data_IF_081875116249
#
_entry.id   IF_081875116249
#
_cell.length_a   1.000
_cell.length_b   1.000
_cell.length_c   1.000
_cell.angle_alpha   90.00
_cell.angle_beta   90.00
_cell.angle_gamma   90.00
#
_symmetry.space_group_name_H-M   'P 1'
#
loop_
_entity.id
_entity.type
_entity.pdbx_description
1 polymer ?
#
# COMPACT_ATOMS: atom_id res chain seq x y z
N UNK A 1 39.40 18.11 -12.35
CA UNK A 1 40.57 18.16 -11.75
C UNK A 1 40.13 17.48 -10.43
N UNK A 2 40.39 16.17 -10.14
CA UNK A 2 40.29 16.03 -8.63
C UNK A 2 39.44 14.96 -7.85
N UNK A 3 40.15 14.01 -8.34
CA UNK A 3 38.98 12.61 -7.90
C UNK A 3 39.73 12.84 -6.03
N UNK A 4 38.67 12.40 -5.07
CA UNK A 4 39.16 12.28 -3.63
C UNK A 4 38.92 10.31 -3.73
N UNK A 5 39.49 9.64 -3.64
CA UNK A 5 39.36 8.56 -3.24
C UNK A 5 39.29 8.18 -1.67
N UNK A 6 38.29 7.63 -1.11
CA UNK A 6 38.34 6.87 0.36
C UNK A 6 38.82 5.68 0.69
N UNK A 7 39.68 5.46 1.27
CA UNK A 7 40.07 3.78 1.24
C UNK A 7 39.66 3.85 2.61
N UNK A 8 38.41 2.60 3.07
CA UNK A 8 38.43 2.27 4.46
C UNK A 8 39.16 0.86 5.38
N UNK A 9 40.25 1.09 5.81
CA UNK A 9 40.84 0.11 5.89
C UNK A 9 39.82 -1.17 7.28
N UNK A 10 40.29 -2.40 7.05
CA UNK A 10 40.19 -3.16 7.81
C UNK A 10 41.14 -3.84 8.75
N UNK A 11 40.85 -3.90 10.15
CA UNK A 11 41.97 -4.81 10.80
C UNK A 11 41.16 -6.55 11.02
N UNK A 12 42.72 -6.58 10.64
CA UNK A 12 42.56 -8.39 10.71
C UNK A 12 42.47 -8.84 12.38
N UNK A 13 41.10 -9.94 12.31
CA UNK A 13 41.03 -10.18 14.09
C UNK A 13 42.02 -11.39 13.87
N UNK A 14 42.64 -11.81 15.20
CA UNK A 14 43.64 -12.87 15.30
C UNK A 14 42.69 -13.73 16.07
N UNK A 15 42.74 -14.99 15.37
CA UNK A 15 42.61 -16.18 16.18
C UNK A 15 43.35 -16.71 17.11
N UNK A 16 42.43 -17.07 18.67
CA UNK A 16 43.48 -17.77 19.55
C UNK A 16 42.59 -19.10 20.22
N UNK A 17 43.86 -19.82 19.74
CA UNK A 17 43.75 -21.09 20.53
C UNK A 17 43.48 -21.58 21.62
N UNK A 18 42.46 -21.85 22.24
CA UNK A 18 42.30 -22.40 23.33
C UNK A 18 42.53 -24.30 23.40
N UNK A 19 42.90 -24.78 23.75
CA UNK A 19 42.90 -26.16 24.50
C UNK A 19 42.42 -26.56 25.94
N UNK A 20 41.92 -27.10 26.13
CA UNK A 20 42.22 -28.18 27.69
C UNK A 20 40.51 -28.19 28.00
N UNK A 21 40.37 -29.56 28.12
CA UNK A 21 39.85 -30.14 29.50
C UNK A 21 38.83 -31.19 28.80
N UNK A 22 39.00 -32.32 28.70
CA UNK A 22 38.66 -33.46 28.76
C UNK A 22 37.73 -33.96 30.06
N UNK A 23 36.24 -33.80 30.62
CA UNK A 23 35.86 -34.08 31.73
C UNK A 23 34.71 -35.04 31.34
N UNK A 24 34.51 -36.18 31.60
CA UNK A 24 33.68 -37.12 31.78
C UNK A 24 32.67 -36.87 32.62
N UNK A 25 31.46 -36.08 32.35
CA UNK A 25 30.20 -36.23 32.93
C UNK A 25 29.18 -37.65 32.38
N UNK A 26 29.28 -38.47 32.99
CA UNK A 26 27.85 -40.19 33.00
C UNK A 26 26.87 -38.66 33.13
N UNK A 27 26.03 -38.33 32.52
CA UNK A 27 24.51 -37.85 32.60
C UNK A 27 23.45 -39.30 32.55
N UNK A 28 22.79 -39.45 33.72
CA UNK A 28 22.07 -40.57 33.99
C UNK A 28 20.87 -40.05 32.79
N UNK A 29 20.39 -40.74 32.32
CA UNK A 29 19.24 -40.77 31.62
C UNK A 29 17.79 -40.87 32.43
N UNK A 30 17.03 -39.56 32.82
CA UNK A 30 15.82 -39.59 33.36
C UNK A 30 14.91 -39.54 31.39
N UNK A 31 14.00 -40.75 32.14
CA UNK A 31 13.00 -41.42 30.72
C UNK A 31 11.79 -39.79 31.33
N UNK A 32 12.49 -39.15 30.20
CA UNK A 32 11.19 -38.03 29.62
C UNK A 32 9.73 -38.38 28.77
N UNK A 33 8.87 -38.42 30.60
CA UNK A 33 7.47 -39.12 29.78
C UNK A 33 7.14 -38.41 28.87
N UNK A 34 6.37 -39.07 27.49
CA UNK A 34 6.08 -38.66 26.24
C UNK A 34 4.23 -38.10 26.74
N UNK A 35 4.85 -37.17 26.96
CA UNK A 35 3.17 -36.30 27.06
C UNK A 35 3.47 -35.01 26.71
N UNK A 36 2.16 -34.54 25.91
CA UNK A 36 2.19 -33.23 25.98
C UNK A 36 3.11 -32.96 23.98
N UNK A 37 2.72 -33.80 22.87
CA UNK A 37 2.65 -33.51 21.85
C UNK A 37 1.19 -33.59 21.02
N UNK A 38 0.57 -32.72 21.87
CA UNK A 38 -1.09 -32.23 21.47
C UNK A 38 -0.46 -30.80 20.84
N UNK A 39 -0.41 -30.55 19.77
CA UNK A 39 -0.58 -28.96 19.47
C UNK A 39 -1.45 -28.39 19.35
N UNK A 40 -1.49 -27.83 20.89
CA UNK A 40 -2.38 -26.44 20.83
C UNK A 40 -2.91 -25.73 20.13
N UNK A 41 -4.51 -26.14 19.15
CA UNK A 41 -4.87 -24.78 18.16
C UNK A 41 -5.01 -24.03 18.27
N UNK A 42 -3.68 -22.96 18.74
CA UNK A 42 -3.55 -21.47 18.63
C UNK A 42 -3.82 -21.87 16.89
N UNK A 43 -5.19 -21.21 16.76
CA UNK A 43 -5.65 -20.82 15.54
C UNK A 43 -4.54 -20.32 14.74
N UNK A 44 -3.63 -20.27 13.77
CA UNK A 44 -3.31 -19.31 12.98
C UNK A 44 -4.70 -18.13 12.32
N UNK A 45 -5.02 -17.38 13.42
CA UNK A 45 -5.33 -16.24 12.62
C UNK A 45 -4.44 -15.44 12.59
N UNK A 46 -3.91 -15.87 10.66
CA UNK A 46 -3.30 -14.49 10.00
C UNK A 46 -3.81 -13.43 10.60
N UNK A 47 -3.08 -12.32 11.29
CA UNK A 47 -3.55 -11.28 11.42
C UNK A 47 -3.93 -9.72 9.92
N UNK A 48 -3.59 -10.54 9.40
CA UNK A 48 -3.94 -10.06 7.58
C UNK A 48 -4.87 -10.24 6.84
N UNK A 49 -5.95 -11.35 7.09
CA UNK A 49 -6.82 -11.44 7.14
C UNK A 49 -8.18 -11.04 8.15
N UNK A 50 -8.07 -10.07 8.48
CA UNK A 50 -9.70 -9.38 9.59
C UNK A 50 -9.76 -8.23 8.18
N UNK A 51 -10.95 -8.78 7.96
CA UNK A 51 -12.01 -8.12 6.98
C UNK A 51 -12.73 -6.93 8.20
N UNK A 52 -12.59 -6.00 8.00
CA UNK A 52 -13.08 -4.86 8.90
C UNK A 52 -14.23 -4.49 8.26
N UNK A 53 -15.59 -4.68 8.40
CA UNK A 53 -16.48 -3.75 7.57
C UNK A 53 -17.08 -2.32 8.39
N UNK A 54 -16.35 -1.49 7.55
CA UNK A 54 -16.70 0.06 7.98
C UNK A 54 -16.95 0.44 7.17
N UNK A 55 -17.93 1.12 7.72
CA UNK A 55 -19.57 2.18 7.05
C UNK A 55 -19.88 1.73 5.50
N UNK A 56 -21.69 1.54 5.84
CA UNK A 56 -21.87 1.46 4.92
C UNK A 56 -21.80 0.65 3.37
N UNK A 57 -20.88 0.83 2.25
CA UNK A 57 -20.60 0.02 1.60
C UNK A 57 -18.99 -0.04 1.19
N UNK A 58 -18.03 0.21 2.08
CA UNK A 58 -16.66 -0.42 2.39
C UNK A 58 -16.67 -1.53 2.81
N UNK A 59 -15.51 -2.37 2.59
CA UNK A 59 -14.87 -3.52 3.16
C UNK A 59 -13.55 -3.20 2.96
N UNK A 60 -13.03 -3.16 4.25
CA UNK A 60 -11.41 -3.15 4.11
C UNK A 60 -10.81 -4.29 4.81
N UNK A 61 -9.98 -4.71 3.63
CA UNK A 61 -9.15 -6.06 3.74
C UNK A 61 -7.81 -5.75 3.59
N UNK A 62 -6.70 -5.31 4.22
CA UNK A 62 -5.02 -5.53 4.52
C UNK A 62 -5.41 -3.92 3.25
N UNK A 63 -4.28 -3.96 2.33
CA UNK A 63 -3.74 -2.82 1.59
C UNK A 63 -5.11 -2.03 0.18
N UNK A 64 -6.92 -2.91 0.70
CA UNK A 64 -7.38 -2.96 -0.49
C UNK A 64 -8.66 -2.20 0.74
N UNK A 65 -9.38 -1.67 -0.37
CA UNK A 65 -10.84 -1.62 -0.14
C UNK A 65 -12.04 -2.13 -1.14
N UNK A 66 -12.97 -2.64 -0.47
CA UNK A 66 -13.45 -3.52 -1.14
C UNK A 66 -14.94 -2.10 -1.62
N UNK A 67 -15.46 -1.97 -2.74
CA UNK A 67 -16.43 -1.48 -2.90
C UNK A 67 -17.88 -2.52 -3.33
N UNK A 68 -18.36 -2.14 -2.32
CA UNK A 68 -19.70 -3.79 -2.30
C UNK A 68 -20.55 -3.04 -3.31
N UNK A 69 -20.58 -1.57 -3.65
CA UNK A 69 -21.65 -0.74 -4.42
C UNK A 69 -21.07 -0.93 -6.01
N UNK A 70 -20.12 -0.45 -6.41
CA UNK A 70 -19.63 -0.40 -7.62
C UNK A 70 -19.35 -1.85 -8.23
N UNK A 71 -18.81 -2.64 -7.41
CA UNK A 71 -18.34 -3.76 -7.62
C UNK A 71 -16.83 -4.32 -7.25
N UNK A 72 -15.77 -2.95 -7.03
CA UNK A 72 -14.25 -2.87 -7.42
C UNK A 72 -13.37 -2.63 -6.34
N UNK A 73 -12.32 -2.88 -6.47
CA UNK A 73 -11.70 -3.15 -5.05
C UNK A 73 -10.42 -1.96 -5.25
N UNK A 74 -10.41 -1.00 -4.37
CA UNK A 74 -9.42 -0.03 -4.77
C UNK A 74 -8.01 0.20 -3.65
N UNK A 75 -7.14 0.31 -4.57
CA UNK A 75 -5.81 0.51 -3.33
C UNK A 75 -6.65 1.78 -1.85
N UNK A 76 -6.17 1.00 -1.36
CA UNK A 76 -6.16 1.84 0.14
C UNK A 76 -5.28 3.42 0.24
N UNK A 77 -4.23 3.16 -0.34
CA UNK A 77 -3.23 4.26 -0.42
C UNK A 77 -3.11 4.24 -1.95
N UNK A 78 -2.72 6.00 -1.93
CA UNK A 78 -2.44 6.72 -3.22
C UNK A 78 -0.93 5.95 -3.85
N UNK A 79 -1.13 6.23 -5.10
CA UNK A 79 0.35 5.46 -5.83
C UNK A 79 1.53 6.12 -5.11
N UNK A 80 2.71 5.50 -5.07
CA UNK A 80 4.09 6.64 -4.37
C UNK A 80 3.48 5.98 -2.81
N UNK A 81 2.72 5.41 -2.28
CA UNK A 81 2.46 5.33 -0.60
C UNK A 81 2.42 3.33 -0.93
N UNK A 82 2.98 2.72 0.64
CA UNK A 82 2.63 1.34 1.17
C UNK A 82 2.02 1.04 1.95
N UNK A 83 1.18 0.65 1.92
CA UNK A 83 0.56 0.21 3.27
C UNK A 83 1.34 -0.53 4.13
N UNK A 84 1.16 -0.42 5.66
CA UNK A 84 2.25 -0.53 6.46
C UNK A 84 1.41 -1.62 7.38
N UNK A 85 -0.02 -1.87 7.49
CA UNK A 85 -0.78 -2.50 8.38
C UNK A 85 -1.66 -1.79 8.83
N UNK A 86 -1.05 -0.26 9.50
CA UNK A 86 -2.10 0.49 10.02
C UNK A 86 -2.07 1.66 9.33
N UNK A 87 -1.16 2.34 8.85
CA UNK A 87 -0.86 3.69 7.67
C UNK A 87 -0.45 3.61 6.64
N UNK A 88 -0.35 4.23 5.38
CA UNK A 88 0.36 4.34 4.35
C UNK A 88 1.31 5.07 4.51
N UNK A 89 2.29 4.61 4.40
CA UNK A 89 3.86 5.24 4.16
C UNK A 89 4.29 5.21 3.16
N UNK A 90 5.52 6.26 3.08
CA UNK A 90 5.96 7.41 2.01
C UNK A 90 5.05 8.25 1.56
N UNK A 91 5.63 8.76 0.03
CA UNK A 91 5.19 10.09 -0.68
C UNK A 91 3.88 9.58 -1.48
N UNK A 92 2.75 10.36 -0.92
CA UNK A 92 1.97 10.29 -2.34
C UNK A 92 2.60 11.07 -3.53
N UNK A 93 2.43 9.81 -4.71
CA UNK A 93 3.35 10.83 -6.11
C UNK A 93 2.25 11.69 -7.03
N UNK A 94 2.87 12.87 -7.08
CA UNK A 94 1.84 13.72 -8.15
C UNK A 94 2.55 13.20 -9.82
N UNK A 95 1.53 12.97 -10.51
CA UNK A 95 2.01 12.22 -11.87
C UNK A 95 1.64 12.61 -12.88
N UNK A 96 1.79 12.56 -13.78
CA UNK A 96 1.30 13.50 -15.38
C UNK A 96 0.32 12.21 -15.73
N UNK A 97 -0.38 12.03 -16.55
CA UNK A 97 -0.75 10.94 -17.17
C UNK A 97 -0.17 9.99 -18.05
N UNK A 98 0.84 10.20 -18.44
CA UNK A 98 1.85 9.36 -18.69
C UNK A 98 2.14 8.28 -17.81
N UNK A 99 2.91 8.74 -16.81
CA UNK A 99 3.69 8.68 -15.79
C UNK A 99 2.58 7.64 -15.11
N UNK A 100 1.04 8.17 -14.85
CA UNK A 100 -0.03 6.96 -14.39
C UNK A 100 -0.02 5.89 -15.03
N UNK A 101 0.06 6.19 -15.95
CA UNK A 101 0.39 4.85 -17.09
C UNK A 101 0.67 3.89 -17.26
N UNK A 102 2.61 4.48 -16.53
CA UNK A 102 3.49 3.23 -16.44
C UNK A 102 3.28 2.91 -14.62
N UNK A 103 2.91 3.46 -14.03
CA UNK A 103 2.64 3.24 -12.48
C UNK A 103 1.42 1.79 -12.53
N UNK A 104 0.84 1.86 -13.18
CA UNK A 104 -0.40 1.56 -13.99
C UNK A 104 0.22 -0.02 -14.14
N UNK A 105 1.20 0.05 -15.15
CA UNK A 105 2.03 -1.26 -15.39
C UNK A 105 2.59 -1.75 -14.12
N UNK A 106 3.20 -1.34 -13.75
CA UNK A 106 3.96 -1.16 -12.61
C UNK A 106 3.59 -2.02 -11.30
N UNK A 107 2.17 -1.59 -11.19
CA UNK A 107 1.02 -2.15 -10.22
C UNK A 107 0.67 -3.75 -10.68
N UNK A 108 0.51 -3.64 -12.08
CA UNK A 108 0.30 -5.02 -12.88
C UNK A 108 0.68 -6.09 -12.78
N UNK A 109 1.69 -5.80 -12.87
CA UNK A 109 3.06 -7.28 -12.66
C UNK A 109 3.05 -7.43 -11.13
N UNK A 110 3.09 -6.46 -10.16
CA UNK A 110 3.43 -6.36 -8.73
C UNK A 110 2.58 -6.95 -7.98
N UNK A 111 1.01 -6.31 -8.21
CA UNK A 111 0.00 -6.64 -7.21
C UNK A 111 -1.42 -7.50 -8.29
N UNK A 112 -0.77 -7.83 -9.19
CA UNK A 112 -1.92 -8.48 -10.35
C UNK A 112 -2.51 -7.97 -11.05
N UNK A 113 -3.40 -8.47 -12.01
CA UNK A 113 -3.61 -7.85 -13.20
C UNK A 113 -4.91 -7.07 -12.61
N UNK A 114 -5.77 -6.17 -13.73
CA UNK A 114 -6.97 -5.78 -13.58
C UNK A 114 -6.90 -4.02 -13.17
N UNK A 115 -5.84 -3.61 -12.13
CA UNK A 115 -5.22 -2.41 -12.20
C UNK A 115 -5.58 -1.29 -13.37
N UNK A 116 -6.13 0.04 -13.05
CA UNK A 116 -6.54 0.88 -13.60
C UNK A 116 -6.61 2.24 -13.05
N UNK A 117 -6.74 3.44 -13.60
CA UNK A 117 -7.65 4.70 -13.23
C UNK A 117 -9.15 4.36 -13.47
N UNK A 118 -9.50 5.29 -12.12
CA UNK A 118 -10.63 5.18 -11.99
C UNK A 118 -11.68 5.80 -13.16
N UNK A 119 -12.74 5.58 -13.58
CA UNK A 119 -13.20 6.43 -13.91
C UNK A 119 -14.12 7.68 -13.21
N UNK A 120 -14.38 8.52 -13.79
CA UNK A 120 -14.96 9.79 -12.80
C UNK A 120 -15.77 9.54 -12.16
N UNK A 121 -17.28 8.77 -12.57
CA UNK A 121 -18.23 8.39 -11.48
C UNK A 121 -17.90 6.96 -10.21
N UNK A 122 -16.95 6.41 -10.36
CA UNK A 122 -16.17 5.90 -9.65
C UNK A 122 -15.71 6.77 -8.92
N UNK A 123 -14.13 7.45 -8.96
CA UNK A 123 -13.89 8.34 -8.08
C UNK A 123 -15.02 9.22 -7.20
N UNK A 124 -15.79 9.58 -8.03
CA UNK A 124 -17.01 11.04 -7.29
C UNK A 124 -17.74 9.21 -6.15
N UNK A 125 -17.79 8.24 -6.67
CA UNK A 125 -18.37 7.81 -5.07
C UNK A 125 -17.25 7.31 -3.69
N UNK A 126 -16.42 8.02 -4.07
CA UNK A 126 -15.09 8.44 -2.62
C UNK A 126 -15.82 9.24 -1.71
N UNK A 127 -16.20 10.11 -2.62
CA UNK A 127 -16.23 11.82 -2.23
C UNK A 127 -17.00 11.72 -0.74
N UNK A 128 -17.06 12.11 0.69
CA UNK A 128 -17.28 11.92 1.68
C UNK A 128 -17.90 13.54 1.86
N UNK A 129 -19.50 14.19 2.00
CA UNK A 129 -19.36 15.68 1.91
C UNK A 129 -19.41 16.08 3.44
N UNK A 130 -19.54 15.03 4.07
CA UNK A 130 -19.91 15.22 5.68
C UNK A 130 -18.32 15.35 6.39
N UNK A 131 -17.39 14.55 5.35
CA UNK A 131 -15.85 14.47 5.67
C UNK A 131 -14.88 15.61 5.88
N UNK A 132 -14.77 15.91 7.10
CA UNK A 132 -13.55 17.23 7.43
C UNK A 132 -12.23 16.52 8.02
N UNK A 133 -11.06 17.20 7.88
CA UNK A 133 -10.66 18.10 6.51
C UNK A 133 -10.49 17.46 5.05
N UNK A 134 -10.62 16.24 4.96
CA UNK A 134 -10.37 15.81 3.71
C UNK A 134 -11.97 14.83 3.17
N UNK A 135 -12.02 15.18 2.09
CA UNK A 135 -13.51 14.98 1.64
C UNK A 135 -13.55 13.55 1.14
N UNK A 136 -12.74 12.37 2.00
CA UNK A 136 -12.71 11.58 1.94
C UNK A 136 -12.76 10.65 3.39
N UNK A 137 -13.36 9.37 3.12
CA UNK A 137 -13.66 8.22 4.68
C UNK A 137 -12.09 7.93 4.85
N UNK A 138 -11.41 8.71 6.37
CA UNK A 138 -9.94 8.85 6.09
C UNK A 138 -9.61 7.11 6.71
N UNK A 139 -10.71 6.49 7.42
CA UNK A 139 -10.97 5.02 8.00
C UNK A 139 -10.43 4.09 6.95
N UNK A 140 -10.90 4.05 6.35
CA UNK A 140 -11.12 3.30 4.95
C UNK A 140 -9.91 3.60 3.75
N UNK A 141 -9.27 5.12 4.01
CA UNK A 141 -8.22 5.43 3.02
C UNK A 141 -7.24 6.22 3.55
N UNK A 142 -6.44 6.07 4.43
CA UNK A 142 -5.90 6.97 5.47
C UNK A 142 -5.44 7.36 4.20
N UNK A 143 -4.44 8.40 4.95
CA UNK A 143 -3.24 9.62 4.45
C UNK A 143 -3.49 10.01 3.49
N UNK A 144 -4.78 9.97 2.63
CA UNK A 144 -5.12 10.58 1.54
C UNK A 144 -5.43 12.05 1.59
N UNK A 145 -4.91 12.50 0.64
CA UNK A 145 -4.66 14.34 0.81
C UNK A 145 -5.73 14.78 0.04
N UNK A 146 -5.48 16.09 0.36
CA UNK A 146 -6.57 16.83 -0.21
C UNK A 146 -6.32 17.81 -1.01
N UNK A 147 -6.22 16.68 -1.83
CA UNK A 147 -5.81 17.24 -3.54
C UNK A 147 -6.54 16.98 -4.72
N UNK A 148 -6.41 17.32 -5.89
CA UNK A 148 -7.11 16.05 -7.16
C UNK A 148 -5.76 15.33 -7.06
N UNK A 149 -7.07 14.23 -7.80
CA UNK A 149 -6.95 12.75 -8.24
C UNK A 149 -7.46 12.68 -9.76
N UNK A 150 -6.21 12.28 -10.61
CA UNK A 150 -6.98 11.73 -11.98
C UNK A 150 -7.71 10.60 -12.12
N UNK A 151 -8.80 10.66 -13.11
CA UNK A 151 -9.31 9.98 -13.48
C UNK A 151 -8.91 9.58 -14.40
N UNK A 152 -9.63 8.34 -15.56
CA UNK A 152 -9.19 7.68 -16.86
C UNK A 152 -9.66 8.43 -17.89
N UNK A 153 -10.55 9.48 -17.79
CA UNK A 153 -11.97 10.10 -18.72
C UNK A 153 -11.25 11.39 -18.97
N UNK A 154 -11.36 11.76 -20.23
CA UNK A 154 -11.28 12.54 -21.07
C UNK A 154 -12.33 13.46 -20.66
N UNK A 155 -12.05 14.77 -20.83
CA UNK A 155 -13.57 15.71 -20.76
C UNK A 155 -13.76 15.78 -22.45
N UNK A 156 -15.13 15.06 -22.35
CA UNK A 156 -15.78 15.24 -24.19
C UNK A 156 -15.88 16.67 -24.44
N UNK A 157 -16.50 17.47 -23.63
CA UNK A 157 -16.59 18.79 -24.14
C UNK A 157 -14.99 19.46 -24.16
N UNK A 158 -14.30 18.88 -23.85
CA UNK A 158 -13.17 19.54 -23.91
C UNK A 158 -11.35 19.09 -23.88
N UNK A 159 -11.51 18.20 -25.60
CA UNK A 159 -10.99 16.42 -25.24
C UNK A 159 -8.92 16.84 -24.88
N UNK A 160 -8.77 18.16 -24.65
CA UNK A 160 -7.47 18.02 -24.45
C UNK A 160 -7.58 18.08 -22.79
N UNK A 161 -8.45 18.06 -21.90
CA UNK A 161 -8.35 18.31 -20.43
C UNK A 161 -9.12 16.83 -20.16
N UNK A 162 -8.42 16.42 -19.04
CA UNK A 162 -8.73 14.82 -18.03
C UNK A 162 -9.81 15.32 -17.29
N UNK A 163 -10.71 14.87 -16.79
CA UNK A 163 -11.39 14.76 -15.55
C UNK A 163 -10.47 14.44 -14.23
N UNK A 164 -10.81 15.46 -12.96
CA UNK A 164 -9.91 15.05 -12.10
C UNK A 164 -11.13 14.96 -10.79
N UNK A 165 -11.04 14.55 -9.56
CA UNK A 165 -11.80 14.24 -8.23
C UNK A 165 -10.74 15.34 -7.12
N UNK A 166 -11.46 16.36 -6.72
CA UNK A 166 -11.06 17.02 -5.86
C UNK A 166 -10.97 16.70 -4.43
N UNK A 167 -10.26 16.61 -3.37
CA UNK A 167 -10.96 15.60 -2.07
C UNK A 167 -10.44 16.81 -1.18
N UNK A 168 -10.05 17.68 -1.61
CA UNK A 168 -9.87 19.37 -0.27
C UNK A 168 -11.78 20.02 -0.82
N UNK A 169 -11.95 20.00 -1.86
CA UNK A 169 -13.61 20.46 -1.91
C UNK A 169 -14.72 19.66 -1.98
N UNK A 170 -14.69 18.56 -2.74
CA UNK A 170 -15.72 17.60 -3.26
C UNK A 170 -15.86 17.22 -4.43
N UNK A 171 -15.35 18.48 -5.27
CA UNK A 171 -15.52 18.61 -6.43
C UNK A 171 -15.05 18.07 -7.64
N UNK A 172 -15.45 17.79 -9.09
CA UNK A 172 -15.09 17.86 -10.06
C UNK A 172 -14.48 18.51 -10.80
N UNK A 173 -13.25 18.61 -11.60
CA UNK A 173 -12.85 19.60 -12.56
C UNK A 173 -12.64 18.93 -13.60
N UNK A 174 -12.65 19.12 -15.16
CA UNK A 174 -12.73 19.04 -16.33
C UNK A 174 -11.59 19.82 -17.07
N UNK A 175 -10.74 20.31 -16.32
CA UNK A 175 -9.99 21.57 -16.88
C UNK A 175 -8.06 21.07 -16.70
N UNK A 176 -7.28 19.87 -16.69
CA UNK A 176 -6.49 19.55 -16.06
C UNK A 176 -6.39 18.70 -17.63
N UNK A 177 -4.79 19.50 -17.67
CA UNK A 177 -4.16 18.48 -18.42
C UNK A 177 -2.91 17.38 -18.48
N UNK A 178 -2.98 16.70 -19.85
CA UNK A 178 -2.19 15.50 -19.10
C UNK A 178 -1.07 15.58 -18.96
N UNK A 179 -0.37 16.46 -19.09
CA UNK A 179 1.08 17.01 -19.16
C UNK A 179 1.37 17.59 -17.29
N UNK A 180 -0.11 17.72 -16.13
CA UNK A 180 -0.13 18.56 -15.33
C UNK A 180 0.18 16.87 -14.82
N UNK A 181 0.74 17.83 -13.06
CA UNK A 181 0.90 16.25 -12.13
C UNK A 181 -0.05 16.27 -11.27
N UNK A 182 -0.93 15.11 -10.79
CA UNK A 182 -1.90 15.00 -10.38
C UNK A 182 -1.75 13.51 -9.28
N UNK A 183 -1.94 13.69 -8.06
CA UNK A 183 -1.78 12.68 -7.28
C UNK A 183 -2.79 11.31 -8.54
N UNK A 184 -2.71 10.23 -7.82
CA UNK A 184 -3.41 8.65 -8.08
C UNK A 184 -4.08 7.68 -6.96
N UNK A 185 -4.98 7.32 -7.25
CA UNK A 185 -5.28 6.01 -6.94
C UNK A 185 -6.35 5.18 -7.77
N UNK A 186 -5.34 4.06 -7.66
CA UNK A 186 -5.61 2.65 -8.48
C UNK A 186 -7.14 1.66 -7.90
N UNK A 187 -7.74 1.54 -9.05
CA UNK A 187 -9.05 0.71 -9.09
C UNK A 187 -8.66 -0.38 -10.11
N UNK A 188 -9.24 -2.05 -9.48
CA UNK A 188 -9.61 -2.77 -10.09
C UNK A 188 -11.22 -3.46 -10.33
N UNK A 189 -11.47 -4.09 -11.57
CA UNK A 189 -12.90 -4.84 -11.07
C UNK A 189 -12.55 -5.93 -10.36
N UNK A 190 -13.64 -6.38 -9.80
CA UNK A 190 -13.73 -7.25 -8.73
C UNK A 190 -13.92 -8.93 -9.56
#
# INVERSE_FOLDING_TARGET
MRQMRFFAFFPAMTRRFFMAGLALIVAEASPVAAQDLMPTSAALTDPAKQVIVKSGNFMVRDHLVIDLRNGVEWMRCSVGQVWNGSNCEGEALQLTQENAAKAIIIANEQLGPGWRLPSRAELETLVCSECAPVKIELDSFPDTLAEPYWTGEINGFAPRHIWTVNFMTGHTYGRFFPTQEVLVRLVRNR
#
